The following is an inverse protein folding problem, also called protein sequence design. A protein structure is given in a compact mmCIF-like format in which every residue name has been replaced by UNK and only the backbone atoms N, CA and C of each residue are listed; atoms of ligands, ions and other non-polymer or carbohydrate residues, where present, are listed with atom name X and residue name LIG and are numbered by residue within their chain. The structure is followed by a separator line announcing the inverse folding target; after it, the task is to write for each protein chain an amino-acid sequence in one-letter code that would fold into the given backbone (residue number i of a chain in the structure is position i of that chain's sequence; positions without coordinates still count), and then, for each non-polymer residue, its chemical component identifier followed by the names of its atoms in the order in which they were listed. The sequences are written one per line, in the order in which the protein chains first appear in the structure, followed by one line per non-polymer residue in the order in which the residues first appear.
data_IF_380720289788
#
_entry.id   IF_380720289788
#
_cell.length_a   1.000
_cell.length_b   1.000
_cell.length_c   1.000
_cell.angle_alpha   90.00
_cell.angle_beta   90.00
_cell.angle_gamma   90.00
#
_symmetry.space_group_name_H-M   'P 1'
#
loop_
_entity.id
_entity.type
_entity.pdbx_description
1 polymer ?
#
# COMPACT_ATOMS: atom_id res chain seq x y z
N UNK A 1 19.33 14.59 12.61
CA UNK A 1 20.59 13.31 11.99
C UNK A 1 19.29 12.52 11.23
N UNK A 2 20.46 12.35 10.04
CA UNK A 2 19.71 11.44 9.18
C UNK A 2 20.87 9.96 9.03
N UNK A 3 20.89 9.40 10.46
CA UNK A 3 21.97 8.92 10.75
C UNK A 3 21.03 8.13 11.98
N UNK A 4 20.99 6.66 12.05
CA UNK A 4 21.00 5.74 13.24
C UNK A 4 21.83 5.13 13.78
N UNK A 5 22.19 5.44 15.20
CA UNK A 5 23.24 4.52 15.31
C UNK A 5 22.72 3.61 16.21
N UNK A 6 23.15 2.37 15.98
CA UNK A 6 22.24 0.93 16.73
C UNK A 6 23.44 -0.07 17.35
N UNK A 7 23.49 -0.99 18.38
CA UNK A 7 24.11 -2.22 18.12
C UNK A 7 24.72 -3.05 16.91
N UNK A 8 25.58 -3.81 16.76
CA UNK A 8 25.53 -4.62 15.80
C UNK A 8 24.50 -5.89 15.53
N UNK A 9 24.24 -6.05 17.20
CA UNK A 9 23.56 -7.26 17.90
C UNK A 9 21.63 -6.86 17.60
N UNK A 10 21.72 -5.62 17.41
CA UNK A 10 20.33 -5.09 17.27
C UNK A 10 19.52 -6.49 16.44
N UNK A 11 17.60 -6.53 17.07
CA UNK A 11 17.28 -7.67 16.11
C UNK A 11 16.69 -7.43 14.74
N UNK A 12 17.05 -6.29 14.55
CA UNK A 12 16.48 -5.51 13.46
C UNK A 12 17.26 -6.26 11.93
N UNK A 13 18.85 -6.16 12.22
CA UNK A 13 19.96 -6.25 12.11
C UNK A 13 19.76 -7.91 11.46
N UNK A 14 19.23 -8.69 11.96
CA UNK A 14 19.46 -10.13 11.64
C UNK A 14 19.05 -10.99 11.73
N UNK A 15 17.57 -10.63 12.75
CA UNK A 15 16.14 -11.08 12.46
C UNK A 15 15.32 -10.58 11.42
N UNK A 16 15.22 -9.32 11.18
CA UNK A 16 14.16 -8.18 10.30
C UNK A 16 12.83 -7.95 11.60
N UNK A 17 13.76 -8.08 12.50
CA UNK A 17 12.35 -7.34 14.00
C UNK A 17 12.32 -5.95 13.61
N UNK A 18 11.16 -5.51 12.61
CA UNK A 18 10.39 -4.13 11.82
C UNK A 18 9.62 -4.41 11.56
N UNK A 19 8.92 -3.22 11.79
CA UNK A 19 7.64 -3.04 11.05
C UNK A 19 7.32 -1.59 10.76
N UNK A 20 6.71 -1.65 9.28
CA UNK A 20 6.99 0.24 8.79
C UNK A 20 5.98 0.25 8.46
N UNK A 21 5.16 1.76 8.14
CA UNK A 21 4.02 2.73 7.58
C UNK A 21 4.44 3.23 6.13
N UNK A 22 3.51 3.75 5.62
CA UNK A 22 3.20 4.60 4.26
C UNK A 22 2.28 5.48 4.63
N UNK A 23 2.36 6.78 4.61
CA UNK A 23 1.34 7.29 4.34
C UNK A 23 1.73 8.82 3.67
N UNK A 24 0.68 9.93 3.51
CA UNK A 24 0.73 11.01 2.68
C UNK A 24 0.43 12.32 3.31
N UNK A 25 0.92 13.54 3.71
CA UNK A 25 0.11 14.65 4.07
C UNK A 25 -0.01 15.63 2.44
N UNK A 26 -0.91 16.63 2.52
CA UNK A 26 -1.45 16.65 1.44
C UNK A 26 -1.97 18.75 1.94
N UNK A 27 -0.94 19.43 1.11
CA UNK A 27 -2.08 20.74 1.40
C UNK A 27 -2.89 20.64 0.53
N UNK A 28 -4.21 21.21 1.00
CA UNK A 28 -5.50 20.96 0.09
C UNK A 28 -5.90 22.52 -0.08
N UNK A 29 -6.46 22.49 -1.20
CA UNK A 29 -7.44 23.92 -1.72
C UNK A 29 -7.93 25.12 -1.15
N UNK A 30 -8.03 24.95 -0.02
CA UNK A 30 -8.13 25.62 1.39
C UNK A 30 -7.07 26.35 1.84
N UNK A 31 -5.89 25.79 1.50
CA UNK A 31 -3.85 25.92 2.04
C UNK A 31 -3.68 25.26 2.94
N UNK A 32 -4.98 24.43 4.04
CA UNK A 32 -4.60 23.60 5.51
C UNK A 32 -3.69 22.33 4.81
N UNK A 33 -2.94 21.98 5.37
CA UNK A 33 -2.32 20.36 5.20
C UNK A 33 -2.96 19.56 6.06
N UNK A 34 -3.55 19.10 5.90
CA UNK A 34 -4.18 17.67 5.98
C UNK A 34 -3.36 15.75 5.96
N UNK A 35 -3.40 14.98 6.88
CA UNK A 35 -2.92 13.70 6.64
C UNK A 35 -4.20 12.69 6.26
N UNK A 36 -3.98 11.64 5.26
CA UNK A 36 -5.00 11.19 5.24
C UNK A 36 -5.50 9.39 5.53
N UNK A 37 -6.30 9.06 6.54
CA UNK A 37 -6.44 8.20 7.61
C UNK A 37 -5.43 7.82 8.72
N UNK A 38 -4.80 8.70 9.19
CA UNK A 38 -3.57 8.37 9.90
C UNK A 38 -3.67 7.33 10.81
N UNK A 39 -4.92 7.58 12.19
CA UNK A 39 -5.51 6.42 13.01
C UNK A 39 -5.29 4.71 11.94
N UNK A 40 -5.52 4.92 10.79
CA UNK A 40 -5.61 3.64 10.36
C UNK A 40 -4.37 3.43 10.23
N UNK A 41 -3.19 3.79 9.90
CA UNK A 41 -2.24 3.39 9.60
C UNK A 41 -1.36 3.37 11.18
N UNK A 42 -1.85 3.99 12.45
CA UNK A 42 -1.78 3.89 13.41
C UNK A 42 -2.29 2.70 14.02
N UNK A 43 -3.12 1.73 14.14
CA UNK A 43 -4.13 0.74 14.03
C UNK A 43 -3.50 -0.80 12.94
N UNK A 44 -2.60 -0.03 11.99
CA UNK A 44 -2.14 -1.03 11.25
C UNK A 44 -0.44 -1.14 11.72
N UNK A 45 0.40 -0.22 12.19
CA UNK A 45 1.17 -0.46 13.16
C UNK A 45 1.26 -1.12 13.79
N UNK A 46 0.24 -1.49 14.89
CA UNK A 46 0.32 -2.18 16.18
C UNK A 46 -0.22 -3.30 15.91
N UNK A 47 -1.12 -3.43 14.58
CA UNK A 47 -1.11 -5.13 13.99
C UNK A 47 0.09 -5.16 13.73
N UNK A 48 0.86 -4.83 13.34
CA UNK A 48 1.74 -5.23 12.88
C UNK A 48 3.00 -5.92 13.40
N UNK A 49 3.26 -4.82 14.73
CA UNK A 49 4.08 -4.80 15.65
C UNK A 49 3.84 -6.34 16.51
N UNK A 50 2.56 -6.85 17.00
CA UNK A 50 1.81 -7.62 17.57
C UNK A 50 2.29 -9.17 16.52
N UNK A 51 2.49 -8.66 15.41
CA UNK A 51 2.33 -10.34 14.02
C UNK A 51 3.79 -10.46 14.86
N UNK A 52 4.64 -9.74 14.42
CA UNK A 52 6.34 -9.76 14.75
C UNK A 52 6.73 -9.86 16.51
N UNK A 53 5.94 -9.90 17.71
CA UNK A 53 5.99 -9.69 18.80
C UNK A 53 7.34 -8.35 19.20
N UNK A 54 7.03 -6.84 18.25
CA UNK A 54 6.91 -5.96 19.07
C UNK A 54 6.23 -4.81 20.12
N UNK A 55 6.54 -4.03 20.96
CA UNK A 55 6.32 -3.15 21.60
C UNK A 55 5.48 -2.45 20.61
N UNK A 56 3.94 -2.01 21.05
CA UNK A 56 2.87 -1.93 20.41
C UNK A 56 3.50 0.24 20.74
N UNK A 57 3.38 1.30 19.66
CA UNK A 57 3.10 2.76 19.82
C UNK A 57 1.66 2.64 20.17
N UNK A 58 0.92 3.53 21.02
CA UNK A 58 -0.23 3.89 21.25
C UNK A 58 -0.63 4.78 20.01
N UNK A 59 -1.87 5.00 19.17
CA UNK A 59 -2.45 5.10 18.31
C UNK A 59 -2.05 6.56 18.17
N UNK A 60 -2.38 7.95 19.26
CA UNK A 60 -2.01 8.92 19.80
C UNK A 60 -0.41 9.46 19.66
N UNK A 61 0.47 8.46 20.09
CA UNK A 61 1.37 8.82 20.00
C UNK A 61 2.30 8.69 18.80
N UNK A 62 1.25 7.85 17.99
CA UNK A 62 1.88 7.77 16.23
C UNK A 62 1.37 8.41 15.36
N UNK A 63 -0.07 8.72 15.83
CA UNK A 63 -0.65 10.19 15.02
C UNK A 63 -0.06 11.69 15.20
N UNK A 64 0.15 11.43 16.61
CA UNK A 64 1.50 12.73 16.99
C UNK A 64 2.42 13.12 16.85
N UNK A 65 3.19 11.95 16.40
CA UNK A 65 4.57 12.12 15.70
C UNK A 65 4.58 12.65 14.17
N UNK A 66 3.45 11.90 13.74
CA UNK A 66 3.23 12.09 12.26
C UNK A 66 3.36 13.60 11.99
N UNK A 67 1.97 14.29 12.97
CA UNK A 67 1.82 15.70 13.04
C UNK A 67 3.18 16.49 13.22
N UNK A 68 3.80 16.25 14.04
CA UNK A 68 5.03 16.78 14.63
C UNK A 68 5.83 17.10 13.51
N UNK A 69 5.82 15.88 12.68
CA UNK A 69 7.14 15.65 11.95
C UNK A 69 6.39 16.92 10.36
N UNK A 70 5.34 16.64 10.30
CA UNK A 70 4.73 16.98 9.21
C UNK A 70 5.00 18.86 9.51
N UNK A 71 4.37 19.27 10.59
CA UNK A 71 5.05 20.71 11.01
C UNK A 71 5.97 21.03 10.92
N UNK A 72 7.11 20.12 11.45
CA UNK A 72 8.20 21.01 11.23
C UNK A 72 8.71 20.68 9.84
N UNK A 73 8.30 20.26 9.39
CA UNK A 73 8.90 19.62 7.68
C UNK A 73 7.72 20.87 6.69
N UNK A 74 7.19 21.48 6.89
CA UNK A 74 5.89 22.25 6.46
C UNK A 74 6.58 23.04 5.70
N UNK A 75 7.37 23.47 4.97
CA UNK A 75 7.80 23.93 4.26
C UNK A 75 7.99 23.25 3.03
N UNK A 76 8.00 22.24 3.32
CA UNK A 76 8.86 20.96 2.24
C UNK A 76 7.02 20.35 1.77
N UNK A 77 6.27 20.54 2.03
CA UNK A 77 5.13 20.27 2.00
C UNK A 77 4.57 20.90 0.73
N UNK A 78 4.54 20.13 -0.35
CA UNK A 78 4.38 20.31 -2.33
C UNK A 78 3.16 21.28 -1.82
N UNK A 79 3.08 22.50 -3.03
CA UNK A 79 1.84 23.35 -3.27
C UNK A 79 0.55 22.27 -3.52
N UNK A 80 -0.28 22.98 -3.28
CA UNK A 80 -1.94 22.29 -4.11
C UNK A 80 -1.70 22.22 -5.39
N UNK A 81 -2.28 21.55 -6.65
CA UNK A 81 -2.29 21.28 -8.12
C UNK A 81 -1.18 20.83 -8.06
N UNK A 82 -0.30 21.09 -7.64
CA UNK A 82 1.51 20.15 -8.20
C UNK A 82 1.45 18.73 -8.31
N UNK A 83 0.73 17.94 -8.45
CA UNK A 83 -0.03 16.27 -7.95
C UNK A 83 0.71 15.79 -6.88
N UNK A 84 2.03 16.24 -6.25
CA UNK A 84 2.99 16.13 -5.03
C UNK A 84 2.77 15.86 -3.72
N UNK A 85 3.08 15.46 -2.99
CA UNK A 85 2.98 15.35 -1.52
C UNK A 85 3.97 15.03 -0.63
N UNK A 86 3.97 15.32 0.62
CA UNK A 86 4.73 14.78 1.85
C UNK A 86 4.76 13.48 1.95
N UNK A 87 5.85 12.23 1.65
CA UNK A 87 5.59 10.91 2.11
C UNK A 87 6.05 10.98 3.74
N UNK A 88 5.18 10.29 4.37
CA UNK A 88 5.65 9.89 5.78
C UNK A 88 6.01 8.75 5.62
N UNK A 89 7.50 8.34 6.64
CA UNK A 89 7.54 6.77 6.92
C UNK A 89 7.68 6.68 7.98
N UNK A 90 6.90 6.03 8.99
CA UNK A 90 6.76 5.43 10.36
C UNK A 90 7.58 4.38 9.93
N UNK A 91 8.34 4.16 11.25
CA UNK A 91 9.33 2.67 10.91
C UNK A 91 9.21 2.56 12.94
N UNK A 92 8.97 1.37 13.04
CA UNK A 92 9.28 0.60 14.26
C UNK A 92 10.18 -0.95 14.64
N UNK A 93 11.41 -0.57 15.32
CA UNK A 93 12.92 -1.69 14.94
C UNK A 93 13.25 -1.83 16.50
N UNK A 94 13.56 -3.32 16.16
CA UNK A 94 14.06 -3.39 17.75
C UNK A 94 15.58 -3.44 17.78
N UNK A 95 15.74 -3.20 18.98
CA UNK A 95 17.29 -2.01 19.01
C UNK A 95 18.29 -2.88 20.20
N UNK A 96 17.41 -3.58 20.70
CA UNK A 96 17.87 -4.21 21.72
C UNK A 96 19.19 -5.68 21.32
N UNK A 97 20.06 -5.26 22.11
CA UNK A 97 21.56 -6.56 21.64
C UNK A 97 21.05 -7.61 22.38
N UNK A 98 21.30 -8.31 21.08
CA UNK A 98 21.27 -9.93 21.50
C UNK A 98 21.40 -11.17 20.21
N UNK A 99 21.38 -12.15 20.03
CA UNK A 99 21.96 -13.38 19.59
C UNK A 99 20.53 -14.48 19.69
N UNK A 100 20.48 -14.71 20.90
CA UNK A 100 19.18 -15.35 20.43
C UNK A 100 18.21 -15.09 20.00
N UNK A 101 17.20 -15.76 18.81
CA UNK A 101 15.93 -16.09 18.52
C UNK A 101 14.85 -15.62 19.42
N UNK A 102 14.58 -14.01 20.36
CA UNK A 102 13.53 -13.87 21.00
C UNK A 102 13.21 -12.56 20.62
N UNK A 103 12.09 -12.11 20.73
CA UNK A 103 11.55 -10.75 20.96
C UNK A 103 12.54 -9.79 21.71
N UNK A 104 13.58 -8.57 21.08
CA UNK A 104 13.55 -7.76 21.29
C UNK A 104 13.40 -6.38 22.78
N UNK A 105 14.56 -6.05 23.62
CA UNK A 105 13.77 -5.28 24.67
C UNK A 105 13.77 -4.55 24.38
N UNK A 106 14.30 -3.77 24.00
CA UNK A 106 14.61 -2.24 23.43
C UNK A 106 13.71 -1.87 22.19
N UNK A 107 13.55 -0.76 21.78
CA UNK A 107 12.12 -0.95 20.36
C UNK A 107 13.05 0.88 20.40
N UNK A 108 12.91 1.05 18.84
CA UNK A 108 13.15 3.01 18.19
C UNK A 108 11.68 2.82 17.82
N UNK A 109 10.56 3.76 17.81
CA UNK A 109 9.90 4.15 16.99
C UNK A 109 10.27 5.43 16.34
N UNK A 110 10.45 6.09 14.89
CA UNK A 110 11.04 6.61 14.69
C UNK A 110 9.75 7.43 13.19
N UNK A 111 10.38 8.75 12.81
CA UNK A 111 9.38 8.85 11.54
C UNK A 111 9.66 9.95 10.96
N UNK A 112 10.10 9.57 9.34
CA UNK A 112 10.95 11.16 8.50
C UNK A 112 9.60 11.10 7.62
N UNK A 113 9.98 12.08 7.20
CA UNK A 113 9.19 12.49 5.64
C UNK A 113 10.05 13.17 4.42
N UNK A 114 9.65 13.08 3.12
CA UNK A 114 10.61 13.44 1.89
C UNK A 114 9.27 14.01 1.30
N UNK A 115 9.59 15.17 0.07
CA UNK A 115 8.71 15.52 -0.66
C UNK A 115 9.01 14.17 -1.89
N UNK A 116 7.28 13.77 -2.28
CA UNK A 116 7.67 12.93 -3.69
C UNK A 116 6.62 13.66 -4.46
N UNK A 117 7.63 13.82 -5.71
CA UNK A 117 6.50 13.91 -7.00
C UNK A 117 5.40 13.02 -7.39
N UNK A 118 4.34 13.53 -8.19
CA UNK A 118 3.47 12.56 -8.77
C UNK A 118 4.09 11.28 -9.26
N UNK A 119 3.26 10.45 -8.74
CA UNK A 119 3.75 8.63 -9.20
C UNK A 119 3.43 8.64 -10.70
N UNK A 120 2.13 9.16 -11.62
CA UNK A 120 2.38 8.78 -12.53
C UNK A 120 3.28 10.41 -13.42
N UNK A 121 4.08 9.75 -13.82
CA UNK A 121 4.97 11.28 -14.57
C UNK A 121 4.38 11.51 -15.87
N UNK A 122 3.66 10.46 -16.77
CA UNK A 122 3.39 10.62 -18.08
C UNK A 122 1.90 10.71 -17.98
N UNK A 123 1.24 10.85 -16.85
CA UNK A 123 -0.16 10.97 -16.50
C UNK A 123 -0.80 9.27 -15.85
N UNK A 124 -2.08 9.63 -15.49
CA UNK A 124 -2.96 8.81 -15.98
C UNK A 124 -2.61 7.30 -16.77
N UNK A 125 -2.19 6.63 -16.85
CA UNK A 125 -2.17 5.73 -17.92
C UNK A 125 -1.78 4.05 -17.24
N UNK A 126 -2.67 3.27 -18.30
CA UNK A 126 -2.73 1.61 -17.31
C UNK A 126 -1.38 1.18 -17.67
N UNK A 127 -0.78 0.46 -16.83
CA UNK A 127 0.48 -0.41 -16.64
C UNK A 127 0.51 -2.21 -17.22
N UNK A 128 1.48 -2.91 -17.75
CA UNK A 128 1.44 -4.20 -17.36
C UNK A 128 1.72 -4.71 -16.30
N UNK A 129 1.53 -6.28 -15.75
CA UNK A 129 2.31 -7.19 -15.36
C UNK A 129 1.98 -8.35 -15.69
N UNK A 130 3.10 -8.86 -15.03
CA UNK A 130 2.49 -11.05 -15.30
C UNK A 130 2.42 -11.60 -13.71
N UNK A 131 2.09 -12.66 -14.14
CA UNK A 131 1.94 -13.51 -13.00
C UNK A 131 3.22 -13.56 -12.20
N UNK A 132 3.53 -14.10 -10.80
CA UNK A 132 4.90 -14.63 -10.67
C UNK A 132 3.94 -15.97 -9.93
N UNK A 133 4.53 -17.17 -10.65
CA UNK A 133 4.23 -18.49 -10.05
C UNK A 133 5.21 -19.31 -9.57
N UNK A 134 6.55 -18.81 -9.73
CA UNK A 134 7.65 -19.40 -9.10
C UNK A 134 8.10 -18.51 -8.09
N UNK A 135 7.33 -17.91 -7.59
CA UNK A 135 7.21 -16.61 -6.21
C UNK A 135 6.33 -16.38 -5.15
N UNK A 136 6.43 -16.64 -4.17
CA UNK A 136 5.21 -16.71 -3.12
C UNK A 136 5.49 -15.32 -2.70
N UNK A 137 4.75 -14.46 -2.13
CA UNK A 137 4.98 -13.23 -1.52
C UNK A 137 4.77 -13.57 -0.25
N UNK A 138 4.14 -14.64 0.32
CA UNK A 138 3.96 -14.53 1.86
C UNK A 138 3.06 -16.28 2.06
N UNK A 139 2.94 -16.88 2.92
CA UNK A 139 2.49 -17.95 3.45
C UNK A 139 1.02 -17.77 4.14
N UNK A 140 0.24 -18.38 4.04
CA UNK A 140 -1.09 -18.31 4.37
C UNK A 140 -1.37 -17.79 5.75
N UNK A 141 -0.42 -18.52 7.12
CA UNK A 141 0.02 -18.35 8.15
C UNK A 141 1.33 -17.59 8.19
N UNK A 142 1.63 -17.23 7.35
CA UNK A 142 2.91 -15.84 7.83
C UNK A 142 2.61 -14.99 7.96
N UNK A 143 3.79 -13.86 7.61
CA UNK A 143 3.53 -12.62 7.72
C UNK A 143 2.62 -11.02 7.27
N UNK A 144 2.49 -12.30 6.01
CA UNK A 144 1.72 -11.65 4.55
C UNK A 144 0.64 -10.25 5.09
N UNK A 145 -0.14 -10.42 6.32
CA UNK A 145 -1.19 -9.41 6.31
C UNK A 145 -0.31 -8.48 7.45
N UNK A 146 0.67 -8.12 7.68
CA UNK A 146 1.73 -7.28 8.58
C UNK A 146 2.30 -6.73 7.77
N UNK A 147 2.95 -5.34 7.72
CA UNK A 147 3.85 -4.41 7.26
C UNK A 147 5.05 -4.60 7.57
N UNK A 148 6.11 -5.66 6.87
CA UNK A 148 7.26 -5.91 7.86
C UNK A 148 8.11 -6.10 6.86
N UNK A 149 9.15 -5.75 6.53
CA UNK A 149 10.24 -5.40 5.52
C UNK A 149 10.14 -7.09 4.85
N UNK A 150 10.53 -7.64 5.31
CA UNK A 150 10.74 -9.63 4.77
C UNK A 150 9.29 -9.85 3.78
N UNK A 151 8.05 -9.13 3.78
CA UNK A 151 7.36 -9.55 3.13
C UNK A 151 7.86 -8.66 1.46
N UNK A 152 8.70 -7.76 1.28
CA UNK A 152 8.92 -7.10 0.37
C UNK A 152 10.43 -7.26 -0.23
N UNK A 153 11.04 -7.94 0.77
CA UNK A 153 12.61 -8.27 0.36
C UNK A 153 12.08 -9.57 -0.34
N UNK A 154 10.96 -10.43 -0.65
CA UNK A 154 10.63 -11.45 -0.92
C UNK A 154 10.32 -11.41 -2.35
N UNK A 155 9.57 -10.31 -2.68
CA UNK A 155 9.38 -9.94 -3.80
C UNK A 155 10.00 -9.37 -5.04
N UNK A 156 11.61 -8.91 -4.93
CA UNK A 156 12.34 -8.30 -5.01
C UNK A 156 13.02 -9.00 -6.23
N UNK A 157 13.14 -10.00 -6.30
CA UNK A 157 13.42 -11.04 -7.68
C UNK A 157 12.73 -11.20 -8.30
N UNK A 158 11.57 -11.65 -7.97
CA UNK A 158 10.31 -11.70 -9.13
C UNK A 158 9.79 -10.51 -9.47
N UNK A 159 10.09 -9.01 -8.66
CA UNK A 159 9.51 -7.78 -9.30
C UNK A 159 10.61 -7.39 -9.87
N UNK A 160 12.00 -7.57 -10.43
CA UNK A 160 12.87 -6.86 -10.65
C UNK A 160 12.87 -7.63 -12.60
N UNK A 161 12.79 -9.14 -12.01
CA UNK A 161 12.60 -9.76 -13.47
C UNK A 161 11.27 -9.00 -14.28
N UNK A 162 10.16 -8.87 -13.77
CA UNK A 162 9.07 -8.42 -14.84
C UNK A 162 9.73 -7.04 -14.86
N UNK A 163 10.13 -6.00 -14.50
CA UNK A 163 10.75 -4.93 -15.00
C UNK A 163 12.03 -4.98 -15.75
N UNK A 164 12.65 -5.85 -15.89
CA UNK A 164 13.54 -6.58 -17.01
C UNK A 164 12.87 -6.76 -18.21
N UNK A 165 12.00 -7.15 -17.97
CA UNK A 165 10.97 -7.59 -19.21
C UNK A 165 9.94 -7.11 -19.99
N UNK A 166 10.22 -5.61 -19.06
CA UNK A 166 8.87 -4.82 -19.78
C UNK A 166 7.44 -4.40 -18.83
N UNK A 167 6.97 -5.27 -17.40
CA UNK A 167 6.19 -4.74 -17.29
C UNK A 167 6.28 -3.72 -15.88
N UNK A 168 5.37 -3.95 -15.16
CA UNK A 168 5.49 -2.53 -13.96
C UNK A 168 5.60 -3.72 -12.49
N UNK A 169 5.08 -4.95 -12.40
CA UNK A 169 5.39 -5.37 -11.11
C UNK A 169 4.90 -7.07 -11.91
N UNK A 170 4.48 -7.98 -10.63
CA UNK A 170 3.81 -9.27 -10.60
C UNK A 170 3.07 -8.92 -9.86
N UNK A 171 1.53 -10.07 -10.62
CA UNK A 171 0.36 -10.31 -9.71
C UNK A 171 0.80 -11.44 -9.05
N UNK A 172 0.90 -11.80 -7.47
CA UNK A 172 1.26 -12.85 -6.73
C UNK A 172 -0.49 -13.52 -6.82
N UNK A 173 -0.08 -14.98 -5.98
CA UNK A 173 -1.28 -15.92 -6.40
C UNK A 173 -0.97 -16.46 -5.32
N UNK A 174 -2.28 -17.07 -4.29
CA UNK A 174 -2.05 -17.94 -2.81
C UNK A 174 -0.94 -18.75 -3.18
N UNK A 175 -0.33 -18.81 -1.82
CA UNK A 175 1.12 -19.89 -1.51
C UNK A 175 0.52 -21.07 -1.38
N UNK A 176 -0.93 -21.69 -1.28
CA UNK A 176 -1.66 -22.85 -1.03
C UNK A 176 -1.35 -23.38 -2.21
N UNK A 177 -1.99 -22.74 -3.12
CA UNK A 177 -3.01 -23.66 -4.49
C UNK A 177 -2.15 -23.21 -5.92
N UNK A 178 -1.87 -21.90 -5.63
CA UNK A 178 -1.81 -20.89 -6.81
C UNK A 178 -2.60 -20.84 -8.34
N UNK A 179 -4.39 -20.64 -7.40
CA UNK A 179 -5.11 -20.18 -8.06
C UNK A 179 -5.69 -19.45 -8.18
N UNK A 180 -5.55 -18.47 -6.81
CA UNK A 180 -6.23 -16.80 -6.24
C UNK A 180 -4.87 -15.70 -6.30
N UNK A 181 -5.66 -14.91 -6.95
CA UNK A 181 -4.83 -13.76 -6.63
C UNK A 181 -4.84 -13.16 -5.31
N UNK A 182 -4.13 -12.80 -5.13
CA UNK A 182 -3.47 -12.42 -3.76
C UNK A 182 -2.80 -10.76 -3.74
N UNK A 183 -1.91 -10.37 -4.25
CA UNK A 183 -1.24 -8.69 -4.44
C UNK A 183 -0.99 -8.36 -5.71
N UNK A 184 -0.94 -7.41 -6.18
CA UNK A 184 -0.40 -6.63 -6.85
C UNK A 184 1.05 -6.32 -7.17
N UNK A 185 2.30 -6.71 -7.08
CA UNK A 185 3.33 -6.47 -6.21
C UNK A 185 3.12 -5.68 -4.79
N UNK A 186 3.58 -4.50 -4.37
CA UNK A 186 3.45 -4.01 -3.16
C UNK A 186 2.29 -3.19 -3.22
N UNK A 187 1.02 -3.50 -3.70
CA UNK A 187 -0.37 -2.88 -3.71
C UNK A 187 -1.38 -4.39 -4.01
N UNK A 188 -2.26 -3.94 -3.39
CA UNK A 188 -3.78 -4.46 -3.78
C UNK A 188 -3.99 -4.48 -4.95
N UNK A 189 -4.82 -5.92 -5.73
CA UNK A 189 -5.42 -5.37 -6.88
C UNK A 189 -7.12 -5.59 -6.49
N UNK A 190 -8.00 -4.97 -7.54
CA UNK A 190 -9.12 -5.14 -7.52
C UNK A 190 -9.94 -5.26 -8.84
N UNK A 191 -10.60 -5.55 -9.25
CA UNK A 191 -11.68 -5.84 -10.92
C UNK A 191 -12.93 -5.31 -10.35
N UNK A 192 -13.29 -4.65 -11.25
CA UNK A 192 -14.71 -4.28 -11.72
C UNK A 192 -15.28 -5.20 -12.92
N UNK A 193 -16.88 -5.70 -12.38
CA UNK A 193 -17.60 -6.57 -13.10
C UNK A 193 -19.00 -5.78 -12.99
N UNK A 194 -19.69 -6.10 -13.82
CA UNK A 194 -21.39 -5.83 -13.59
C UNK A 194 -21.98 -4.74 -12.50
N UNK A 195 -21.19 -3.45 -12.48
CA UNK A 195 -21.68 -2.57 -11.46
C UNK A 195 -20.84 -3.05 -9.86
N UNK A 196 -19.92 -4.18 -9.93
CA UNK A 196 -19.42 -4.38 -8.67
C UNK A 196 -18.13 -4.50 -8.41
N UNK A 197 -17.18 -3.82 -7.20
CA UNK A 197 -15.66 -3.34 -6.87
C UNK A 197 -15.61 -5.12 -6.43
N UNK A 198 -14.54 -5.87 -7.15
CA UNK A 198 -14.19 -7.27 -6.22
C UNK A 198 -12.94 -6.75 -6.09
N UNK A 199 -12.49 -7.58 -4.50
CA UNK A 199 -10.95 -7.68 -4.42
C UNK A 199 -11.04 -8.79 -3.81
N UNK A 200 -9.29 -9.19 -3.93
CA UNK A 200 -9.22 -10.52 -3.24
C UNK A 200 -9.46 -10.20 -1.90
N UNK A 201 -9.20 -11.33 -1.21
CA UNK A 201 -9.98 -11.82 0.46
C UNK A 201 -8.81 -13.03 0.63
N UNK A 202 -7.74 -13.05 1.26
CA UNK A 202 -7.41 -13.67 2.23
C UNK A 202 -6.42 -13.92 3.54
N UNK A 203 -5.64 -14.49 3.83
CA UNK A 203 -5.19 -14.25 5.32
C UNK A 203 -3.84 -13.68 5.07
N UNK A 204 -3.00 -13.83 3.57
CA UNK A 204 -1.61 -13.22 3.52
C UNK A 204 -1.51 -11.69 3.12
N UNK A 205 -2.65 -11.54 2.95
CA UNK A 205 -2.92 -10.22 1.99
C UNK A 205 -2.66 -8.90 3.23
N UNK A 206 -1.86 -7.91 2.58
CA UNK A 206 -2.11 -6.93 3.69
C UNK A 206 -3.13 -5.87 3.32
N UNK A 207 -4.06 -5.53 4.91
CA UNK A 207 -5.13 -4.18 4.66
C UNK A 207 -4.52 -3.25 4.63
N UNK A 208 -5.52 -3.03 3.07
CA UNK A 208 -4.52 -1.70 2.07
C UNK A 208 -5.68 -0.77 2.81
N UNK A 209 -5.15 0.70 3.59
CA UNK A 209 -6.15 2.00 3.41
C UNK A 209 -6.69 2.36 2.16
N UNK A 210 -6.06 2.59 1.31
CA UNK A 210 -6.37 2.47 -0.10
C UNK A 210 -7.20 2.08 -0.57
N UNK A 211 -7.42 0.40 -0.24
CA UNK A 211 -8.42 -0.25 -0.97
C UNK A 211 -9.52 -0.37 0.15
N UNK A 212 -9.29 -0.07 1.18
CA UNK A 212 -10.30 0.17 1.96
C UNK A 212 -11.37 1.34 1.57
N UNK A 213 -10.15 2.34 1.60
CA UNK A 213 -11.43 4.10 1.14
C UNK A 213 -11.97 3.63 -0.03
N UNK A 214 -10.97 3.07 -1.40
CA UNK A 214 -11.98 2.97 -2.17
C UNK A 214 -12.84 1.61 -2.40
N UNK A 215 -13.19 0.44 -1.87
CA UNK A 215 -14.44 0.19 -1.51
C UNK A 215 -15.86 1.02 -0.96
N UNK A 216 -15.46 1.93 0.13
CA UNK A 216 -16.44 2.50 0.81
C UNK A 216 -16.66 3.45 -0.38
N UNK A 217 -16.23 4.32 -1.36
CA UNK A 217 -16.12 5.01 -2.20
C UNK A 217 -16.99 4.39 -3.28
N UNK A 218 -17.02 2.93 -3.72
CA UNK A 218 -17.64 2.31 -4.69
C UNK A 218 -19.10 2.20 -4.10
N UNK A 219 -19.37 1.91 -2.75
CA UNK A 219 -20.19 1.89 -2.04
C UNK A 219 -21.31 3.39 -2.30
N UNK A 220 -20.74 4.23 -2.14
CA UNK A 220 -21.02 6.07 -1.85
C UNK A 220 -21.81 5.65 -3.86
N UNK A 221 -20.91 5.68 -4.16
CA UNK A 221 -21.56 5.66 -5.44
C UNK A 221 -22.48 4.60 -5.86
N UNK A 222 -22.95 3.74 -5.39
CA UNK A 222 -24.08 2.97 -5.43
C UNK A 222 -23.57 1.75 -5.79
N UNK A 223 -22.53 1.17 -5.89
CA UNK A 223 -21.75 -0.14 -6.50
C UNK A 223 -21.77 -1.09 -5.54
N UNK A 224 -21.59 -2.67 -5.68
CA UNK A 224 -22.00 -3.63 -4.91
C UNK A 224 -20.33 -3.88 -4.67
N UNK A 225 -19.92 -4.24 -3.18
CA UNK A 225 -18.59 -4.27 -2.97
C UNK A 225 -18.74 -5.92 -2.72
N UNK A 226 -17.35 -6.96 -3.32
CA UNK A 226 -17.25 -8.22 -2.70
C UNK A 226 -15.41 -8.39 -2.43
N UNK A 227 -15.83 -8.56 -1.31
CA UNK A 227 -14.50 -9.20 -1.09
C UNK A 227 -14.54 -11.18 -0.65
N UNK A 228 -13.25 -11.55 -2.02
CA UNK A 228 -13.43 -12.92 -1.72
C UNK A 228 -12.31 -13.41 -2.54
N UNK A 229 -11.87 -14.68 -2.79
CA UNK A 229 -10.96 -14.79 -3.27
C UNK A 229 -11.61 -15.00 -4.95
N UNK A 230 -10.42 -14.44 -5.64
CA UNK A 230 -10.73 -14.19 -6.91
C UNK A 230 -9.72 -15.22 -7.82
N UNK A 231 -10.03 -16.29 -8.52
CA UNK A 231 -9.24 -17.26 -9.35
C UNK A 231 -8.99 -16.40 -10.11
N UNK A 232 -7.77 -17.08 -10.84
CA UNK A 232 -6.86 -16.09 -12.34
C UNK A 232 -7.55 -16.08 -13.48
N UNK A 233 -8.29 -17.43 -13.40
CA UNK A 233 -9.10 -17.63 -15.00
C UNK A 233 -10.72 -16.44 -14.39
N UNK A 234 -11.25 -15.85 -13.80
CA UNK A 234 -11.56 -15.12 -13.77
C UNK A 234 -11.27 -13.68 -14.37
N UNK A 235 -10.18 -13.53 -14.36
CA UNK A 235 -9.62 -12.38 -15.08
C UNK A 235 -9.77 -12.10 -16.22
N UNK A 236 -10.67 -12.41 -17.24
CA UNK A 236 -11.35 -12.39 -18.53
C UNK A 236 -12.78 -12.05 -18.50
N UNK A 237 -13.44 -12.15 -17.14
CA UNK A 237 -14.61 -11.39 -16.78
C UNK A 237 -14.43 -10.29 -15.97
N UNK A 238 -13.72 -9.63 -16.03
CA UNK A 238 -13.76 -8.07 -15.63
C UNK A 238 -13.50 -7.01 -16.90
N UNK A 239 -14.74 -5.92 -16.51
CA UNK A 239 -14.19 -5.06 -17.60
C UNK A 239 -13.27 -4.37 -17.30
N UNK A 240 -12.86 -3.81 -15.75
CA UNK A 240 -11.50 -3.03 -15.75
C UNK A 240 -10.64 -3.74 -14.19
N UNK A 241 -9.51 -4.04 -14.49
CA UNK A 241 -8.54 -4.29 -13.18
C UNK A 241 -7.87 -3.32 -12.95
N UNK A 242 -7.32 -3.12 -11.60
CA UNK A 242 -5.84 -2.52 -11.34
C UNK A 242 -5.83 -2.48 -10.08
N UNK A 243 -4.31 -1.86 -9.80
CA UNK A 243 -3.63 -1.88 -8.94
C UNK A 243 -3.89 -0.85 -7.78
N UNK A 244 -4.07 -1.12 -6.11
CA UNK A 244 -4.14 -0.18 -5.44
C UNK A 244 -3.59 0.33 -4.21
N UNK A 245 -2.41 1.30 -3.72
CA UNK A 245 -1.68 1.71 -2.40
C UNK A 245 -1.45 2.97 -2.86
N UNK A 246 -0.92 3.32 -1.55
CA UNK A 246 -0.62 4.48 -0.97
C UNK A 246 0.13 5.88 -1.90
N UNK A 247 1.38 4.50 -2.62
CA UNK A 247 1.66 5.49 -3.84
C UNK A 247 1.43 6.21 -4.73
N UNK A 248 0.57 5.10 -5.50
CA UNK A 248 0.09 5.50 -6.80
C UNK A 248 -2.00 5.90 -6.54
N UNK A 249 -1.88 5.53 -5.40
CA UNK A 249 -3.82 5.22 -5.52
C UNK A 249 -4.20 4.73 -6.29
N UNK A 250 -4.44 4.59 -7.44
CA UNK A 250 -4.91 3.48 -8.35
C UNK A 250 -4.39 3.38 -9.45
N UNK A 251 -3.63 2.00 -10.11
CA UNK A 251 -2.31 2.09 -11.33
C UNK A 251 -3.54 0.84 -11.88
N UNK A 252 -4.32 1.38 -12.95
CA UNK A 252 -4.90 0.78 -13.82
C UNK A 252 -4.25 -0.66 -14.38
N UNK A 253 -4.59 -1.13 -14.93
CA UNK A 253 -3.80 -2.56 -15.92
C UNK A 253 -4.48 -2.80 -16.91
N UNK A 254 -3.98 -2.98 -17.92
CA UNK A 254 -4.27 -3.25 -19.65
C UNK A 254 -4.00 -4.24 -20.09
N UNK A 255 -2.75 -4.98 -19.24
CA UNK A 255 -2.28 -6.55 -19.92
C UNK A 255 -1.79 -6.75 -18.32
N UNK A 256 -2.11 -8.42 -18.68
CA UNK A 256 -1.62 -9.58 -17.23
C UNK A 256 -1.28 -10.23 -18.12
N UNK A 257 -0.04 -11.00 -17.81
CA UNK A 257 0.68 -11.87 -18.66
C UNK A 257 0.85 -12.98 -17.99
N UNK A 258 0.17 -14.16 -18.01
CA UNK A 258 1.06 -15.62 -17.72
C UNK A 258 1.45 -16.44 -18.49
N UNK A 259 2.97 -16.35 -17.74
CA UNK A 259 4.10 -17.17 -18.22
C UNK A 259 3.74 -18.53 -18.35
N UNK A 260 3.32 -19.52 -17.65
CA UNK A 260 3.19 -20.94 -17.52
C UNK A 260 2.06 -21.56 -18.38
N UNK A 261 1.16 -20.54 -18.45
CA UNK A 261 0.10 -20.93 -18.96
C UNK A 261 0.07 -20.47 -20.75
N UNK A 262 1.18 -19.42 -20.79
CA UNK A 262 1.22 -18.70 -22.08
C UNK A 262 0.13 -18.03 -22.60
N UNK A 263 -1.01 -17.35 -21.74
CA UNK A 263 -1.54 -16.82 -21.75
C UNK A 263 -1.75 -15.43 -21.36
N UNK A 264 -2.59 -13.93 -22.42
CA UNK A 264 -2.42 -13.06 -21.72
C UNK A 264 -3.97 -12.57 -21.74
N UNK A 265 -4.34 -11.63 -20.80
CA UNK A 265 -5.41 -10.91 -20.46
C UNK A 265 -5.49 -9.47 -20.93
N UNK A 266 -6.15 -9.04 -21.34
CA UNK A 266 -5.99 -7.43 -21.83
C UNK A 266 -7.41 -6.67 -21.74
N UNK A 267 -7.41 -5.52 -21.37
CA UNK A 267 -8.01 -4.58 -21.61
C UNK A 267 -8.06 -3.37 -22.01
N UNK A 268 -8.81 -2.44 -22.08
CA UNK A 268 -8.64 -1.16 -23.11
C UNK A 268 -7.26 -0.75 -22.93
N UNK A 269 -6.99 0.16 -23.71
CA UNK A 269 -5.50 1.20 -24.16
C UNK A 269 -5.57 2.19 -23.17
N UNK A 270 -6.65 2.48 -22.59
CA UNK A 270 -6.93 3.74 -21.90
C UNK A 270 -7.36 3.34 -20.56
N UNK A 271 -7.45 3.94 -19.36
CA UNK A 271 -7.95 3.90 -18.09
C UNK A 271 -9.37 3.41 -17.78
N UNK A 272 -10.22 2.54 -17.17
CA UNK A 272 -11.58 2.37 -17.10
C UNK A 272 -12.25 3.38 -16.33
N UNK A 273 -13.14 3.67 -17.16
CA UNK A 273 -14.33 4.83 -16.09
C UNK A 273 -14.50 4.63 -15.01
N UNK A 274 -14.58 3.77 -14.40
CA UNK A 274 -15.09 3.30 -13.25
C UNK A 274 -13.07 3.55 -12.35
N UNK A 275 -11.98 3.17 -12.63
CA UNK A 275 -10.70 3.14 -12.08
C UNK A 275 -10.83 4.66 -12.34
N UNK A 276 -11.16 5.59 -12.79
CA UNK A 276 -10.79 6.94 -13.11
C UNK A 276 -11.69 8.11 -12.27
N UNK A 277 -12.87 7.40 -12.01
CA UNK A 277 -13.78 8.09 -11.35
C UNK A 277 -13.49 7.42 -9.83
N UNK A 278 -13.16 6.48 -9.30
CA UNK A 278 -12.53 5.92 -7.92
C UNK A 278 -11.34 6.61 -7.58
N UNK A 279 -10.31 6.85 -8.84
CA UNK A 279 -9.26 7.62 -8.15
C UNK A 279 -9.62 9.22 -8.33
N UNK A 280 -10.25 9.73 -9.11
CA UNK A 280 -10.25 11.39 -8.85
C UNK A 280 -11.65 11.41 -7.61
N UNK A 281 -12.24 10.55 -6.87
CA UNK A 281 -12.95 10.80 -6.05
C UNK A 281 -11.91 10.91 -5.07
N UNK A 282 -10.81 9.72 -4.79
CA UNK A 282 -10.13 9.50 -3.34
C UNK A 282 -8.77 10.77 -3.61
N UNK A 283 -8.43 10.74 -4.55
CA UNK A 283 -7.42 12.42 -4.60
C UNK A 283 -8.30 13.66 -4.57
N UNK A 284 -9.16 13.90 -4.88
CA UNK A 284 -9.90 15.00 -4.60
C UNK A 284 -10.58 15.17 -2.99
N UNK A 285 -10.94 13.48 -2.23
CA UNK A 285 -10.84 13.38 -0.70
C UNK A 285 -9.77 14.03 -0.45
N UNK A 286 -8.09 13.68 -0.46
CA UNK A 286 -7.23 14.06 0.08
C UNK A 286 -6.60 15.52 -0.25
N UNK A 287 -7.38 16.16 -1.28
CA UNK A 287 -6.84 17.27 -1.74
C UNK A 287 -7.80 18.27 -1.12
N UNK A 288 -8.74 18.20 -0.29
CA UNK A 288 -10.09 19.03 0.00
C UNK A 288 -10.50 19.20 -1.17
N UNK A 289 -10.64 18.66 -2.63
CA UNK A 289 -11.49 19.41 -3.49
C UNK A 289 -13.04 18.73 -3.20
N UNK A 290 -13.14 17.32 -2.81
CA UNK A 290 -14.39 16.91 -2.58
C UNK A 290 -14.51 16.80 -0.91
N UNK A 291 -15.73 16.98 -1.18
CA UNK A 291 -16.08 16.61 0.67
C UNK A 291 -15.99 15.27 1.42
N UNK A 292 -14.98 15.65 2.34
CA UNK A 292 -14.39 14.19 3.00
C UNK A 292 -15.93 13.65 4.11
N UNK A 293 -17.17 13.14 3.60
CA UNK A 293 -18.27 12.50 4.45
C UNK A 293 -17.64 11.64 5.22
N UNK A 294 -17.27 10.94 5.31
CA UNK A 294 -16.53 9.83 6.52
C UNK A 294 -14.96 10.16 7.43
N UNK A 295 -14.86 11.70 7.60
CA UNK A 295 -14.14 12.64 7.92
C UNK A 295 -12.43 11.42 8.42
N UNK A 296 -12.32 10.71 7.16
CA UNK A 296 -10.88 10.85 6.83
C UNK A 296 -9.66 11.52 6.84
N UNK A 297 -9.66 12.63 7.00
CA UNK A 297 -8.70 13.64 6.27
C UNK A 297 -8.72 14.05 8.04
N UNK A 298 -7.00 14.81 8.81
CA UNK A 298 -6.95 14.99 10.04
C UNK A 298 -6.22 16.21 9.60
N UNK A 299 -6.08 17.23 10.21
CA UNK A 299 -5.59 18.17 9.82
C UNK A 299 -4.31 19.08 10.65
N UNK A 300 -3.29 18.98 10.24
CA UNK A 300 -1.92 19.23 11.05
C UNK A 300 -2.01 20.27 11.56
N UNK A 301 -3.22 21.34 12.30
CA UNK A 301 -2.72 22.58 13.08
C UNK A 301 -2.29 22.49 14.38
#
# INVERSE_FOLDING_TARGET
SEEIVMHMAATVLHYGQAAFEGMKAFRGKDGRIRMFRPYENARRMISSAKGVLMAEPPEELYVEACKKVVKLNEKFVPPYGSGASLYLRPILVGTGAQVGVHPAKEYLFMVFACPVGPYFKEGFKPVRFEIARDYDRAAPFGTGKYKVGGNYAASLVSGERAVKEGYSNCIYLDAATHTYIDEAGAANFFGIKNNTYCTPSSTSILPSITNMSLCQIAEDLGMKVERRPIAVGELSEFEEVAACGTAAVVSPINEIFDRENNKTYKWGAEPGKVSTKLYETLKGIQNGQIEDKHNWNVFVD
#
